data_IF_287534938978
#
_entry.id   IF_287534938978
#
_cell.length_a   1.000
_cell.length_b   1.000
_cell.length_c   1.000
_cell.angle_alpha   90.00
_cell.angle_beta   90.00
_cell.angle_gamma   90.00
#
_symmetry.space_group_name_H-M   'P 1'
#
loop_
_entity.id
_entity.type
_entity.pdbx_description
1 polymer ?
#
# COMPACT_ATOMS: atom_id res chain seq x y z
N UNK A 1 35.22 -2.59 -2.21
CA UNK A 1 35.00 -3.68 -2.73
C UNK A 1 33.75 -3.45 -3.12
N UNK A 2 33.67 -3.39 -4.80
CA UNK A 2 32.47 -3.89 -5.28
C UNK A 2 31.84 -4.85 -5.22
N UNK A 3 30.19 -5.10 -4.95
CA UNK A 3 29.75 -6.02 -4.80
C UNK A 3 29.64 -6.42 -5.92
N UNK A 4 29.70 -8.58 -5.92
CA UNK A 4 29.50 -9.23 -6.94
C UNK A 4 28.36 -8.63 -8.25
N UNK A 5 29.16 -8.20 -9.51
CA UNK A 5 27.55 -8.02 -10.24
C UNK A 5 26.17 -8.72 -10.01
N UNK A 6 26.13 -9.84 -9.78
CA UNK A 6 25.31 -10.89 -9.59
C UNK A 6 24.06 -10.37 -8.77
N UNK A 7 24.68 -10.09 -7.40
CA UNK A 7 23.81 -9.52 -6.03
C UNK A 7 23.19 -8.39 -6.55
N UNK A 8 23.80 -7.34 -7.11
CA UNK A 8 22.76 -6.09 -7.50
C UNK A 8 21.91 -6.50 -8.59
N UNK A 9 21.71 -6.79 -9.85
CA UNK A 9 20.69 -7.47 -10.58
C UNK A 9 19.29 -8.03 -9.44
N UNK A 10 20.27 -9.35 -8.63
CA UNK A 10 19.12 -9.81 -8.00
C UNK A 10 17.96 -8.84 -6.97
N UNK A 11 18.87 -7.85 -6.27
CA UNK A 11 18.33 -6.76 -5.18
C UNK A 11 17.56 -6.09 -6.04
N UNK A 12 17.75 -5.33 -7.53
CA UNK A 12 17.00 -4.56 -8.03
C UNK A 12 15.60 -5.27 -8.65
N UNK A 13 16.02 -6.44 -9.04
CA UNK A 13 14.70 -7.14 -9.64
C UNK A 13 13.56 -7.70 -8.44
N UNK A 14 14.15 -7.89 -7.39
CA UNK A 14 13.18 -7.99 -6.12
C UNK A 14 12.33 -6.81 -5.77
N UNK A 15 13.23 -5.64 -5.87
CA UNK A 15 12.42 -4.58 -5.64
C UNK A 15 11.11 -4.08 -6.97
N UNK A 16 11.67 -4.46 -7.68
CA UNK A 16 11.10 -4.15 -8.66
C UNK A 16 9.41 -5.11 -8.74
N UNK A 17 10.15 -6.32 -8.50
CA UNK A 17 8.72 -7.56 -8.09
C UNK A 17 7.67 -6.98 -7.21
N UNK A 18 8.46 -6.94 -6.12
CA UNK A 18 7.41 -5.73 -5.12
C UNK A 18 6.96 -5.12 -5.19
N UNK A 19 7.29 -4.28 -6.24
CA UNK A 19 6.68 -2.38 -6.07
C UNK A 19 5.21 -2.99 -7.31
N UNK A 20 5.33 -3.90 -8.62
CA UNK A 20 4.77 -4.49 -9.11
C UNK A 20 3.61 -5.06 -8.40
N UNK A 21 3.85 -6.05 -7.73
CA UNK A 21 2.24 -6.60 -6.89
C UNK A 21 1.73 -5.33 -6.03
N UNK A 22 2.63 -4.71 -5.73
CA UNK A 22 2.01 -3.91 -4.63
C UNK A 22 1.17 -3.13 -5.23
N UNK A 23 1.13 -2.32 -6.63
CA UNK A 23 0.58 -1.63 -7.54
C UNK A 23 -0.41 -2.81 -7.94
N UNK A 24 -0.25 -4.39 -8.16
CA UNK A 24 -1.44 -5.00 -8.56
C UNK A 24 -2.64 -5.02 -6.79
N UNK A 25 -1.79 -5.51 -6.06
CA UNK A 25 -2.79 -5.09 -4.70
C UNK A 25 -3.70 -3.94 -4.44
N UNK A 26 -2.88 -3.23 -4.92
CA UNK A 26 -3.92 -1.85 -4.57
C UNK A 26 -4.28 -1.26 -5.46
N UNK A 27 -4.31 -1.97 -6.95
CA UNK A 27 -5.36 -1.41 -7.98
C UNK A 27 -6.55 -2.02 -8.00
N UNK A 28 -6.07 -3.86 -7.20
CA UNK A 28 -7.50 -4.80 -7.08
C UNK A 28 -8.44 -4.05 -5.92
N UNK A 29 -7.60 -3.08 -4.59
CA UNK A 29 -8.17 -2.58 -3.53
C UNK A 29 -9.45 -1.33 -3.99
N UNK A 30 -8.55 -1.04 -4.44
CA UNK A 30 -9.21 0.31 -5.16
C UNK A 30 -10.45 0.11 -6.24
N UNK A 31 -10.47 -0.64 -7.30
CA UNK A 31 -11.91 -0.78 -7.75
C UNK A 31 -12.79 -1.66 -7.08
N UNK A 32 -12.42 -2.42 -6.16
CA UNK A 32 -13.65 -3.17 -5.60
C UNK A 32 -14.08 -1.58 -3.85
N UNK A 33 -13.24 -0.94 -3.69
CA UNK A 33 -13.28 -0.28 -2.64
C UNK A 33 -14.10 1.19 -3.42
N UNK A 34 -13.89 1.43 -4.67
CA UNK A 34 -14.77 2.24 -5.96
C UNK A 34 -15.69 1.78 -6.32
N UNK A 35 -16.74 0.32 -6.18
CA UNK A 35 -17.44 -0.15 -6.53
C UNK A 35 -18.38 -0.28 -5.37
N UNK A 36 -17.97 -0.42 -4.22
CA UNK A 36 -18.41 -0.77 -3.06
C UNK A 36 -19.28 1.11 -2.52
N UNK A 37 -18.20 1.84 -3.32
CA UNK A 37 -18.87 3.69 -2.63
C UNK A 37 -20.15 3.94 -3.73
N UNK A 38 -19.49 3.23 -5.23
CA UNK A 38 -20.66 3.95 -5.61
C UNK A 38 -22.37 2.88 -5.43
N UNK A 39 -22.00 1.72 -5.01
CA UNK A 39 -22.74 0.61 -4.08
C UNK A 39 -23.72 1.38 -2.91
N UNK A 40 -23.07 1.88 -2.40
CA UNK A 40 -23.62 2.92 -1.34
C UNK A 40 -24.37 4.47 -1.96
N UNK A 41 -23.73 4.75 -2.85
CA UNK A 41 -24.59 5.91 -3.43
C UNK A 41 -26.01 5.74 -4.29
N UNK A 42 -25.86 4.52 -4.86
CA UNK A 42 -27.08 4.03 -5.60
C UNK A 42 -28.51 3.16 -4.74
N UNK A 43 -27.64 2.59 -3.68
CA UNK A 43 -28.99 2.16 -2.58
C UNK A 43 -29.23 2.83 -1.66
N UNK A 44 -30.42 3.21 -1.32
CA UNK A 44 -30.96 4.32 -0.35
C UNK A 44 -30.80 3.54 0.66
N UNK A 45 -29.25 3.80 1.15
CA UNK A 45 -29.17 3.42 2.52
C UNK A 45 -28.95 4.09 3.38
N UNK A 46 -29.46 5.42 3.45
CA UNK A 46 -29.66 6.27 4.24
C UNK A 46 -29.89 6.91 4.96
N UNK A 47 -30.02 5.88 6.15
CA UNK A 47 -30.21 5.94 7.39
C UNK A 47 -29.18 4.87 8.30
N UNK A 48 -28.44 3.87 7.81
CA UNK A 48 -27.41 3.09 8.42
C UNK A 48 -26.30 3.19 7.60
N UNK A 49 -26.13 3.50 6.47
CA UNK A 49 -24.97 3.71 5.82
C UNK A 49 -23.70 4.49 6.39
N UNK A 50 -23.17 3.98 7.48
CA UNK A 50 -21.79 4.56 8.18
C UNK A 50 -20.62 3.96 7.13
N UNK A 51 -20.66 2.94 6.34
CA UNK A 51 -19.37 2.84 5.56
C UNK A 51 -19.45 4.12 4.54
N UNK A 52 -20.29 4.36 3.90
CA UNK A 52 -20.06 5.19 2.64
C UNK A 52 -18.96 6.18 3.04
N UNK A 53 -18.70 7.72 4.02
CA UNK A 53 -18.29 8.17 4.43
C UNK A 53 -16.68 7.92 4.04
N UNK A 54 -16.45 6.69 5.15
CA UNK A 54 -15.11 6.49 5.42
C UNK A 54 -14.26 5.22 4.39
N UNK A 55 -15.05 5.08 3.24
CA UNK A 55 -14.64 4.67 1.80
C UNK A 55 -13.72 5.51 0.93
N UNK A 56 -14.55 6.65 0.77
CA UNK A 56 -13.54 7.78 0.21
C UNK A 56 -12.20 7.96 0.81
N UNK A 57 -11.48 8.27 2.03
CA UNK A 57 -10.24 8.37 2.60
C UNK A 57 -9.88 6.75 2.25
N UNK A 58 -10.48 5.81 2.91
CA UNK A 58 -9.29 4.56 1.95
C UNK A 58 -9.38 4.73 0.68
N UNK A 59 -10.24 4.85 -0.34
CA UNK A 59 -10.26 5.33 -1.75
C UNK A 59 -9.18 6.24 -1.85
N UNK A 60 -8.64 7.38 -1.40
CA UNK A 60 -7.82 8.31 -1.37
C UNK A 60 -6.33 7.76 -0.94
N UNK A 61 -6.24 6.91 0.15
CA UNK A 61 -5.28 6.10 0.47
C UNK A 61 -4.36 5.00 -0.71
N UNK A 62 -5.52 4.28 -1.25
CA UNK A 62 -4.92 2.81 -2.03
C UNK A 62 -4.77 3.45 -3.20
N UNK A 63 -5.54 4.81 -3.63
CA UNK A 63 -5.13 5.63 -5.61
C UNK A 63 -3.55 6.41 -4.84
N UNK A 64 -3.26 6.76 -3.69
CA UNK A 64 -1.79 7.41 -3.30
C UNK A 64 -1.03 5.84 -3.84
N UNK A 65 -1.16 5.21 -2.96
CA UNK A 65 0.02 4.01 -2.95
C UNK A 65 -0.32 3.07 -4.59
N UNK A 66 -1.43 3.00 -5.06
CA UNK A 66 -1.09 2.30 -6.51
C UNK A 66 -0.03 3.86 -7.61
N UNK A 67 -0.44 5.07 -7.38
CA UNK A 67 -0.08 6.51 -8.17
C UNK A 67 1.23 6.16 -7.95
N UNK A 68 2.15 5.94 -6.17
CA UNK A 68 3.14 5.58 -6.29
C UNK A 68 3.95 4.79 -6.38
N UNK A 69 3.43 3.53 -6.59
CA UNK A 69 4.22 2.12 -7.03
C UNK A 69 4.28 2.37 -8.38
N UNK A 70 3.32 3.04 -9.40
CA UNK A 70 3.20 3.24 -10.80
C UNK A 70 4.32 4.19 -11.31
N UNK A 71 5.14 5.08 -10.25
CA UNK A 71 5.48 6.02 -10.44
C UNK A 71 6.85 5.52 -10.30
N UNK A 72 7.28 4.86 -8.97
CA UNK A 72 8.47 3.82 -8.99
C UNK A 72 8.62 2.86 -9.58
N UNK A 73 8.00 2.38 -10.63
CA UNK A 73 8.05 0.87 -11.41
C UNK A 73 8.97 1.97 -12.91
N UNK A 74 8.21 3.29 -13.64
CA UNK A 74 8.33 3.86 -14.56
C UNK A 74 9.94 4.18 -14.13
N UNK A 75 10.00 5.01 -12.93
CA UNK A 75 11.25 5.76 -13.10
C UNK A 75 12.52 4.48 -13.07
N UNK A 76 12.17 3.41 -12.47
CA UNK A 76 13.07 2.07 -12.32
C UNK A 76 13.42 1.50 -13.89
N UNK A 77 12.07 1.62 -14.78
CA UNK A 77 12.53 1.07 -15.84
C UNK A 77 13.27 2.27 -17.31
N UNK A 78 12.75 3.48 -16.63
CA UNK A 78 13.40 4.48 -17.53
C UNK A 78 14.11 4.88 -17.22
N UNK A 79 14.88 5.07 -15.74
CA UNK A 79 15.98 5.53 -15.64
C UNK A 79 17.12 4.67 -15.71
N UNK A 80 18.47 5.40 -16.36
CA UNK A 80 19.65 4.77 -16.39
C UNK A 80 20.20 4.78 -15.08
N UNK A 81 20.10 6.23 -14.17
CA UNK A 81 20.35 6.82 -13.11
C UNK A 81 19.67 5.81 -12.15
N UNK A 82 20.20 5.38 -10.86
CA UNK A 82 19.71 5.00 -9.74
C UNK A 82 19.10 6.57 -8.82
N UNK A 83 18.02 6.46 -8.38
CA UNK A 83 17.21 7.50 -7.59
C UNK A 83 17.45 7.88 -6.26
N UNK A 84 18.33 8.23 -5.47
CA UNK A 84 18.55 8.43 -4.13
C UNK A 84 17.59 7.71 -3.30
N UNK A 85 17.99 7.40 -2.50
CA UNK A 85 16.95 6.09 -1.99
C UNK A 85 16.58 6.66 -0.85
N UNK A 86 17.02 7.35 0.06
CA UNK A 86 16.07 8.72 0.43
C UNK A 86 14.55 9.50 -0.08
N UNK A 87 14.51 9.29 -1.32
CA UNK A 87 13.18 9.27 -2.15
C UNK A 87 12.56 8.22 -1.89
N UNK A 88 12.93 6.97 -1.75
CA UNK A 88 11.83 5.85 -1.58
C UNK A 88 11.31 5.44 -0.32
N UNK A 89 12.22 5.90 0.35
CA UNK A 89 12.18 5.96 2.33
C UNK A 89 11.03 6.49 2.22
N UNK A 90 11.05 7.98 1.89
CA UNK A 90 10.36 9.13 2.13
C UNK A 90 8.65 8.36 1.96
N UNK A 91 8.41 8.54 0.84
CA UNK A 91 7.21 8.14 -0.17
C UNK A 91 7.14 6.52 0.15
N UNK A 92 7.59 5.59 0.36
CA UNK A 92 7.21 4.71 1.40
C UNK A 92 6.48 4.81 2.31
N UNK A 93 6.92 5.54 3.35
CA UNK A 93 6.60 5.72 4.30
C UNK A 93 5.18 6.82 4.92
N UNK A 94 4.96 7.58 3.97
CA UNK A 94 3.87 8.28 3.46
C UNK A 94 2.63 6.88 3.13
N UNK A 95 3.41 6.58 1.83
CA UNK A 95 2.19 5.13 1.55
C UNK A 95 1.36 4.35 2.31
N UNK A 96 2.67 3.94 3.26
CA UNK A 96 2.55 3.36 4.23
C UNK A 96 1.74 3.96 5.45
N UNK A 97 1.85 5.17 6.15
CA UNK A 97 1.24 5.54 7.43
C UNK A 97 -0.08 6.11 7.09
N UNK A 98 -0.12 6.44 5.20
CA UNK A 98 -1.51 6.87 4.87
C UNK A 98 -2.16 5.91 4.97
N UNK A 99 -2.32 5.03 4.45
CA UNK A 99 -2.93 3.54 4.35
C UNK A 99 -3.24 2.80 5.47
N UNK A 100 -2.33 2.90 6.23
CA UNK A 100 -2.26 2.08 7.91
C UNK A 100 -3.67 3.00 8.84
N UNK A 101 -3.62 4.54 8.31
CA UNK A 101 -4.57 5.29 8.89
C UNK A 101 -5.57 5.46 8.70
N UNK A 102 -6.13 4.84 7.34
CA UNK A 102 -7.62 5.32 6.20
C UNK A 102 -8.00 4.04 6.78
N UNK A 103 -7.21 2.53 7.08
CA UNK A 103 -7.48 1.53 7.41
C UNK A 103 -8.09 1.24 8.42
N UNK A 104 -7.14 1.59 9.82
CA UNK A 104 -7.49 1.49 10.73
C UNK A 104 -8.67 2.49 10.85
N UNK A 105 -9.18 3.48 10.64
CA UNK A 105 -10.49 4.71 10.79
C UNK A 105 -11.31 3.68 10.15
N UNK A 106 -11.45 3.28 9.27
CA UNK A 106 -12.49 2.18 8.33
C UNK A 106 -12.80 1.08 9.39
N UNK A 107 -12.19 0.36 9.60
CA UNK A 107 -11.96 -1.07 10.68
C UNK A 107 -12.70 -0.53 12.27
N UNK A 108 -12.28 0.29 12.65
CA UNK A 108 -12.90 1.42 13.72
C UNK A 108 -14.19 1.28 13.59
N UNK A 109 -14.86 2.30 12.48
CA UNK A 109 -16.15 2.73 12.19
C UNK A 109 -17.19 1.63 11.74
N UNK A 110 -16.22 0.23 10.55
CA UNK A 110 -16.92 -0.61 10.62
C UNK A 110 -17.14 -1.78 11.77
N UNK A 111 -17.04 -1.54 12.94
CA UNK A 111 -16.79 -2.05 13.76
C UNK A 111 -19.01 -2.52 14.14
N UNK A 112 -19.91 -1.55 14.07
CA UNK A 112 -20.45 -1.92 14.37
C UNK A 112 -21.79 -2.94 13.30
N UNK A 113 -21.04 -3.10 12.41
CA UNK A 113 -20.98 -4.21 10.97
C UNK A 113 -20.89 -5.27 11.53
N UNK A 114 -19.26 -5.57 12.24
CA UNK A 114 -18.94 -6.88 12.95
C UNK A 114 -19.59 -7.59 14.33
N UNK A 115 -20.32 -6.81 15.02
CA UNK A 115 -20.23 -6.79 16.59
C UNK A 115 -21.92 -7.72 16.51
N UNK A 116 -22.75 -7.19 15.75
CA UNK A 116 -24.13 -7.47 15.82
C UNK A 116 -25.58 -7.60 15.49
N UNK A 117 -25.12 -6.67 14.43
CA UNK A 117 -26.96 -7.07 13.31
C UNK A 117 -26.47 -7.81 12.35
N UNK A 118 -26.65 -9.06 13.03
CA UNK A 118 -26.88 -10.21 11.74
C UNK A 118 -28.08 -9.39 10.96
N UNK A 119 -27.82 -9.26 9.97
CA UNK A 119 -28.66 -9.08 8.85
C UNK A 119 -29.28 -10.47 7.97
N UNK A 120 -30.07 -11.10 9.20
CA UNK A 120 -30.67 -12.24 8.53
C UNK A 120 -31.12 -12.07 7.13
N UNK A 121 -31.13 -12.51 6.61
CA UNK A 121 -31.74 -12.80 5.48
C UNK A 121 -33.51 -13.53 5.37
N UNK A 122 -33.89 -12.71 6.32
CA UNK A 122 -35.22 -13.29 6.80
C UNK A 122 -36.32 -13.85 5.04
N UNK A 123 -37.05 -15.00 5.53
CA UNK A 123 -37.35 -15.29 4.74
C UNK A 123 -38.27 -15.02 3.55
N UNK A 124 -37.78 -13.73 2.75
CA UNK A 124 -38.73 -13.25 1.77
C UNK A 124 -38.22 -12.00 1.02
N UNK A 125 -37.14 -11.19 1.33
CA UNK A 125 -36.76 -10.12 0.75
C UNK A 125 -35.63 -11.09 -0.62
N UNK A 126 -35.50 -11.26 -1.58
CA UNK A 126 -35.06 -11.62 -2.69
C UNK A 126 -33.44 -11.24 -2.30
N UNK A 127 -33.08 -10.02 -2.06
CA UNK A 127 -31.59 -9.85 -2.00
C UNK A 127 -31.02 -9.12 -1.40
N UNK A 128 -30.20 -10.46 -0.70
CA UNK A 128 -28.79 -10.57 0.11
C UNK A 128 -27.87 -9.73 0.02
N UNK A 129 -28.08 -8.31 -0.78
CA UNK A 129 -27.45 -7.71 -1.43
C UNK A 129 -26.11 -6.56 -0.26
N UNK A 130 -26.91 -6.33 0.88
CA UNK A 130 -25.71 -6.48 2.22
C UNK A 130 -24.60 -6.89 2.07
N UNK A 131 -24.99 -8.34 2.67
CA UNK A 131 -24.28 -9.22 3.22
C UNK A 131 -22.99 -9.82 1.60
N UNK A 132 -23.70 -9.36 0.29
CA UNK A 132 -22.68 -9.58 -0.50
C UNK A 132 -21.35 -8.57 -0.51
N UNK A 133 -21.96 -6.85 -0.18
CA UNK A 133 -21.49 -5.45 -0.39
C UNK A 133 -20.66 -6.04 0.82
N UNK A 134 -20.62 -6.29 2.01
CA UNK A 134 -19.97 -6.60 3.48
C UNK A 134 -18.76 -7.80 2.92
N UNK A 135 -18.70 -8.55 2.11
CA UNK A 135 -18.17 -9.48 1.84
C UNK A 135 -17.17 -8.62 1.02
N UNK A 136 -17.45 -7.87 -0.28
CA UNK A 136 -16.43 -7.30 -1.07
C UNK A 136 -15.66 -6.19 -0.18
N UNK A 137 -16.37 -5.72 0.68
CA UNK A 137 -15.59 -4.57 1.54
C UNK A 137 -14.53 -5.21 2.24
N UNK A 138 -14.68 -6.41 2.75
CA UNK A 138 -13.95 -7.55 3.00
C UNK A 138 -12.69 -7.99 2.31
N UNK A 139 -13.23 -7.92 1.33
CA UNK A 139 -11.84 -8.86 0.22
C UNK A 139 -11.09 -7.64 -0.15
N UNK A 140 -12.03 -6.01 -0.31
CA UNK A 140 -10.78 -4.84 -0.29
C UNK A 140 -10.32 -4.54 0.88
N UNK A 141 -10.72 -4.69 1.97
CA UNK A 141 -9.96 -4.55 3.23
C UNK A 141 -8.42 -5.66 3.32
N UNK A 142 -8.72 -6.54 3.19
CA UNK A 142 -7.72 -7.54 2.90
C UNK A 142 -6.46 -7.36 1.76
N UNK A 143 -7.00 -7.00 0.72
CA UNK A 143 -5.87 -6.25 -0.27
C UNK A 143 -5.62 -5.29 -0.07
N UNK A 144 -5.86 -4.22 0.51
CA UNK A 144 -5.51 -3.47 1.76
C UNK A 144 -4.01 -3.43 2.18
N UNK A 145 -4.89 -4.58 2.99
CA UNK A 145 -3.72 -4.57 4.12
C UNK A 145 -2.73 -5.77 3.34
N UNK A 146 -2.97 -6.34 2.52
CA UNK A 146 -1.49 -6.92 2.11
C UNK A 146 -0.86 -5.50 1.32
N UNK A 147 -1.54 -4.60 0.41
CA UNK A 147 -1.05 -3.55 0.31
C UNK A 147 0.13 -2.95 0.85
N UNK A 148 -0.23 -2.68 2.49
CA UNK A 148 0.21 -2.13 3.83
C UNK A 148 0.94 -2.95 3.67
N UNK A 149 1.54 -3.91 4.41
CA UNK A 149 2.54 -5.28 4.65
C UNK A 149 3.59 -5.07 3.44
N UNK A 150 3.44 -4.89 2.44
CA UNK A 150 3.99 -5.11 1.05
C UNK A 150 4.87 -3.93 1.24
N UNK A 151 4.08 -2.57 1.76
CA UNK A 151 4.53 -1.18 1.57
C UNK A 151 5.83 -1.05 2.95
N UNK A 152 5.36 -1.75 3.89
CA UNK A 152 6.02 -1.48 5.16
C UNK A 152 7.52 -2.31 4.98
N UNK A 153 7.57 -3.28 3.87
CA UNK A 153 8.63 -3.95 3.95
C UNK A 153 9.19 -3.37 2.61
N UNK A 154 8.85 -2.57 1.92
CA UNK A 154 9.99 -1.69 0.75
C UNK A 154 10.28 -0.59 1.49
N UNK A 155 9.71 0.01 2.66
CA UNK A 155 9.91 1.00 3.47
C UNK A 155 11.21 0.42 4.28
N UNK A 156 11.17 -0.50 5.06
CA UNK A 156 12.08 -1.55 5.59
C UNK A 156 13.73 -1.68 4.94
N UNK A 157 13.11 -1.67 3.58
CA UNK A 157 14.13 -2.22 2.76
C UNK A 157 14.99 -1.25 2.12
N UNK A 158 14.29 0.54 1.84
CA UNK A 158 15.09 1.62 1.26
C UNK A 158 15.72 2.33 2.80
N UNK A 159 15.22 1.80 3.86
CA UNK A 159 16.30 2.55 4.74
C UNK A 159 17.26 1.63 5.29
N UNK A 160 17.52 0.16 4.76
CA UNK A 160 18.62 -0.76 5.30
C UNK A 160 19.12 0.22 4.13
N UNK A 161 18.69 0.29 3.29
CA UNK A 161 19.84 0.13 1.28
C UNK A 161 20.33 1.62 2.34
N UNK A 162 19.54 2.83 2.73
CA UNK A 162 20.11 4.44 2.94
C UNK A 162 21.26 3.97 4.14
N UNK A 163 21.23 3.03 4.98
CA UNK A 163 22.09 2.85 6.21
C UNK A 163 23.39 2.31 5.55
N UNK A 164 23.23 1.35 4.40
CA UNK A 164 24.36 0.47 4.20
C UNK A 164 25.27 1.69 3.28
N UNK A 165 24.43 2.31 2.43
CA UNK A 165 25.25 3.45 1.26
C UNK A 165 26.01 4.34 2.09
N UNK A 166 25.32 5.46 3.25
CA UNK A 166 26.01 5.93 5.01
C UNK A 166 26.82 5.32 4.93
N UNK A 167 27.56 4.14 5.43
CA UNK A 167 28.52 3.31 6.11
C UNK A 167 29.89 3.11 5.11
N UNK A 168 28.92 3.07 3.87
CA UNK A 168 30.04 3.35 2.60
C UNK A 168 30.89 4.22 2.33
N UNK A 169 30.05 5.12 2.09
CA UNK A 169 30.64 6.54 1.87
C UNK A 169 31.68 6.63 3.33
N UNK A 170 30.96 6.46 4.21
CA UNK A 170 31.77 6.53 5.47
C UNK A 170 33.69 5.91 5.63
N UNK A 171 33.52 4.89 5.21
CA UNK A 171 34.59 4.38 5.13
C UNK A 171 35.74 4.90 3.75
N UNK A 172 34.76 4.58 2.81
CA UNK A 172 35.56 5.73 1.51
C UNK A 172 36.34 6.95 1.91
N UNK A 173 35.79 7.72 2.68
CA UNK A 173 36.28 9.08 3.52
C UNK A 173 37.30 8.60 4.38
N UNK A 174 37.29 7.79 4.92
CA UNK A 174 38.04 7.42 6.29
C UNK A 174 40.19 7.29 5.45
N UNK A 175 39.66 5.63 4.46
CA UNK A 175 40.74 5.08 3.67
C UNK A 175 41.45 6.77 2.88
N UNK A 176 40.82 7.75 2.17
CA UNK A 176 40.78 8.42 1.33
C UNK A 176 42.02 10.03 2.62
N UNK A 177 41.38 9.64 3.94
CA UNK A 177 42.28 10.59 4.61
C UNK A 177 43.24 9.80 5.27
N UNK A 178 43.44 8.22 5.52
CA UNK A 178 44.62 7.37 6.11
C UNK A 178 45.04 7.80 4.88
N UNK A 179 45.47 7.69 3.51
CA UNK A 179 45.76 7.89 2.35
C UNK A 179 46.95 8.75 1.94
N UNK A 180 46.49 10.06 2.64
CA UNK A 180 46.54 11.13 2.77
C UNK A 180 48.05 11.59 3.89
N UNK A 181 47.67 11.08 5.10
CA UNK A 181 48.53 11.21 6.37
C UNK A 181 49.84 10.57 5.73
#
# INVERSE_FOLDING_TARGET
MGFPTPAKWYTQSTNLSLRILTGVTSLIALCVFGWANSSHDISEMGYYDMGGPVLSPVIAGTAYTLAWSVIAVCVELLSRKPIHHGVYVTFDLFAWTGLVATIIMFLLWMMPYFTGVRSSCDSGYRDCYQVTLANIEHFGTAMALVTMILYFWLFVRSCISTHKLRKEARLSTKESNDSRA
#
